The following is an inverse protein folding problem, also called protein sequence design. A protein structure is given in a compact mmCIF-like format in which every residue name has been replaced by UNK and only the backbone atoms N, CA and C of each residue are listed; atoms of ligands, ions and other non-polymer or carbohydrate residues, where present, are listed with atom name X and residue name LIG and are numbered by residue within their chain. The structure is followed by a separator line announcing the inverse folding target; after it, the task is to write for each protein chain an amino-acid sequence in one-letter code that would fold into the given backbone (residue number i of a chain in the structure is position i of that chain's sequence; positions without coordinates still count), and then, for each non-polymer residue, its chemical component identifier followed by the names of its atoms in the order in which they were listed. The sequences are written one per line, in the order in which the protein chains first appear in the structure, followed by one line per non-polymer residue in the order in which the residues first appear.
data_IF_094849685879
#
_entry.id   IF_094849685879
#
_cell.length_a   1.000
_cell.length_b   1.000
_cell.length_c   1.000
_cell.angle_alpha   90.00
_cell.angle_beta   90.00
_cell.angle_gamma   90.00
#
_symmetry.space_group_name_H-M   'P 1'
#
loop_
_entity.id
_entity.type
_entity.pdbx_description
1 polymer ?
#
# COMPACT_ATOMS: atom_id res chain seq x y z
N UNK A 1 -0.49 2.61 -4.72
CA UNK A 1 0.77 2.61 -5.84
C UNK A 1 2.26 2.04 -4.63
N UNK A 2 2.41 2.31 -3.72
CA UNK A 2 3.55 1.26 -2.47
C UNK A 2 3.02 0.23 -2.72
N UNK A 3 1.61 -0.30 -2.47
CA UNK A 3 1.47 -1.61 -1.69
C UNK A 3 1.77 -2.66 -3.17
N UNK A 4 1.67 -2.01 -4.56
CA UNK A 4 1.95 -3.13 -5.58
C UNK A 4 3.63 -3.35 -5.51
N UNK A 5 4.43 -1.95 -5.47
CA UNK A 5 5.87 -2.24 -4.85
C UNK A 5 6.23 -2.93 -4.35
N UNK A 6 5.99 -3.10 -3.03
CA UNK A 6 6.10 -3.81 -2.08
C UNK A 6 5.81 -5.11 -1.93
N UNK A 7 4.33 -5.77 -2.89
CA UNK A 7 4.21 -7.03 -3.41
C UNK A 7 5.23 -7.51 -4.22
N UNK A 8 5.03 -6.96 -5.56
CA UNK A 8 5.89 -7.58 -6.20
C UNK A 8 7.31 -7.75 -5.96
N UNK A 9 8.40 -6.58 -5.00
CA UNK A 9 9.63 -6.77 -4.31
C UNK A 9 9.53 -7.97 -3.73
N UNK A 10 8.85 -8.32 -3.14
CA UNK A 10 8.85 -9.05 -1.51
C UNK A 10 8.26 -10.81 -2.34
N UNK A 11 7.36 -10.67 -3.55
CA UNK A 11 7.07 -11.90 -4.11
C UNK A 11 8.27 -13.19 -4.25
N UNK A 12 7.92 -14.14 -4.09
CA UNK A 12 8.75 -15.24 -3.79
C UNK A 12 10.28 -15.38 -3.32
N UNK A 13 10.47 -14.53 -2.58
CA UNK A 13 11.84 -13.84 -1.72
C UNK A 13 11.87 -14.70 -0.47
N UNK A 14 12.81 -14.73 0.05
CA UNK A 14 13.30 -15.31 1.63
C UNK A 14 12.68 -14.48 2.24
N UNK A 15 11.71 -14.51 3.75
CA UNK A 15 11.70 -13.46 4.20
C UNK A 15 12.27 -12.22 4.55
N UNK A 16 13.85 -12.53 5.20
CA UNK A 16 14.57 -11.59 5.32
C UNK A 16 14.92 -10.70 4.49
N UNK A 17 14.59 -10.73 3.21
CA UNK A 17 15.29 -10.90 1.95
C UNK A 17 13.78 -9.72 1.40
N UNK A 18 12.40 -10.03 1.49
CA UNK A 18 11.67 -9.44 1.35
C UNK A 18 11.25 -8.48 2.11
N UNK A 19 11.53 -8.68 3.82
CA UNK A 19 11.49 -7.01 4.58
C UNK A 19 12.10 -6.63 4.56
N UNK A 20 13.77 -6.71 4.48
CA UNK A 20 14.78 -5.58 3.90
C UNK A 20 14.40 -4.98 2.73
N UNK A 21 13.75 -5.27 1.37
CA UNK A 21 13.64 -4.99 0.33
C UNK A 21 12.35 -3.94 0.47
N UNK A 22 11.62 -4.01 0.99
CA UNK A 22 10.26 -3.72 1.58
C UNK A 22 10.23 -2.54 2.52
N UNK A 23 11.26 -2.57 3.28
CA UNK A 23 11.63 -1.50 4.23
C UNK A 23 12.05 -0.51 3.54
N UNK A 24 13.47 -0.38 2.83
CA UNK A 24 14.06 -0.05 2.16
C UNK A 24 13.50 0.72 0.70
N UNK A 25 12.12 0.09 -0.10
CA UNK A 25 11.21 0.43 -1.06
C UNK A 25 10.44 1.84 -0.35
N UNK A 26 10.05 1.42 0.84
CA UNK A 26 9.11 2.33 1.23
C UNK A 26 9.78 3.66 2.05
N UNK A 27 11.20 3.15 2.83
CA UNK A 27 11.88 4.60 3.28
C UNK A 27 12.06 5.11 1.31
N UNK A 28 12.75 4.64 0.58
CA UNK A 28 12.90 5.15 -0.85
C UNK A 28 11.46 6.05 -1.37
N UNK A 29 10.00 5.59 -1.41
CA UNK A 29 8.90 5.86 -1.51
C UNK A 29 8.61 7.40 -0.49
N UNK A 30 8.80 7.47 0.67
CA UNK A 30 8.82 8.68 2.00
C UNK A 30 9.41 9.25 1.30
N UNK A 31 11.12 9.34 1.20
CA UNK A 31 12.02 10.32 0.50
C UNK A 31 11.64 10.64 -0.38
N UNK A 32 11.56 10.21 -1.87
CA UNK A 32 11.04 10.31 -3.15
C UNK A 32 9.19 11.38 -2.82
N UNK A 33 8.67 10.98 -1.87
CA UNK A 33 7.42 11.43 -1.80
C UNK A 33 7.54 13.20 -1.09
N UNK A 34 8.63 13.47 -0.31
CA UNK A 34 9.21 14.71 0.61
C UNK A 34 9.62 15.64 -0.36
N UNK A 35 10.77 14.83 -0.98
CA UNK A 35 11.80 15.56 -1.78
C UNK A 35 10.84 15.94 -3.08
N UNK A 36 10.00 15.33 -3.72
CA UNK A 36 9.20 15.88 -4.89
C UNK A 36 8.53 16.68 -4.42
N UNK A 37 7.55 17.03 -3.47
CA UNK A 37 6.95 17.71 -2.77
C UNK A 37 7.40 19.45 -2.54
N UNK A 38 9.01 19.59 -1.80
CA UNK A 38 9.62 19.92 -1.77
C UNK A 38 9.85 20.80 -3.34
N UNK A 39 10.30 19.87 -4.42
CA UNK A 39 10.31 20.37 -5.71
C UNK A 39 9.16 21.10 -6.60
N UNK A 40 8.28 19.99 -6.42
CA UNK A 40 6.87 20.66 -6.64
C UNK A 40 6.44 22.26 -6.29
N UNK A 41 6.38 22.40 -5.03
CA UNK A 41 5.88 23.60 -4.36
C UNK A 41 7.18 24.86 -4.74
N UNK A 42 8.63 24.81 -4.90
CA UNK A 42 9.18 25.33 -5.33
C UNK A 42 9.27 25.72 -6.80
N UNK A 43 8.53 24.97 -7.89
CA UNK A 43 8.09 25.23 -9.20
C UNK A 43 6.44 26.17 -9.53
N UNK A 44 5.50 25.61 -7.98
CA UNK A 44 4.80 26.00 -8.66
C UNK A 44 3.96 27.18 -7.74
N UNK A 45 5.14 27.32 -6.39
CA UNK A 45 4.69 28.47 -4.88
C UNK A 45 6.13 28.67 -5.19
N UNK A 46 6.49 29.54 -5.85
CA UNK A 46 7.96 30.51 -5.82
C UNK A 46 8.01 31.16 -4.06
N UNK A 47 6.59 32.00 -3.96
CA UNK A 47 7.06 32.91 -2.92
C UNK A 47 6.64 32.42 -1.55
N UNK A 48 6.46 31.33 -1.72
CA UNK A 48 6.32 30.03 -0.18
C UNK A 48 7.25 28.94 -0.22
N UNK A 49 8.42 29.06 0.47
CA UNK A 49 9.34 28.24 0.54
C UNK A 49 8.76 27.15 1.31
N UNK A 50 8.16 25.94 0.88
CA UNK A 50 8.46 24.77 1.71
C UNK A 50 9.39 24.09 2.40
N UNK A 51 9.31 24.17 3.56
CA UNK A 51 10.59 23.96 4.75
C UNK A 51 9.77 22.36 4.74
N UNK A 52 10.82 21.47 4.93
CA UNK A 52 10.62 20.14 5.44
C UNK A 52 10.90 20.02 6.80
N UNK A 53 9.20 19.15 7.01
CA UNK A 53 9.60 18.77 8.66
C UNK A 53 9.89 17.99 8.56
N UNK A 54 11.36 18.02 9.25
CA UNK A 54 12.14 16.35 9.40
C UNK A 54 11.36 15.84 10.72
N UNK A 55 10.65 16.10 11.78
CA UNK A 55 9.73 15.52 12.44
C UNK A 55 8.54 14.82 12.13
N UNK A 56 8.00 15.04 11.15
CA UNK A 56 7.15 14.60 10.14
C UNK A 56 7.72 13.72 9.55
N UNK A 57 8.73 13.76 8.84
CA UNK A 57 9.52 13.05 7.94
C UNK A 57 10.10 11.57 8.87
N UNK A 58 10.53 11.91 10.17
CA UNK A 58 11.00 10.89 10.51
C UNK A 58 9.81 9.66 11.33
N UNK A 59 8.84 10.21 11.67
CA UNK A 59 7.77 9.84 11.98
C UNK A 59 7.12 8.85 10.91
N UNK A 60 7.44 9.39 9.48
CA UNK A 60 6.58 8.77 8.36
C UNK A 60 7.68 7.76 8.32
N UNK A 61 9.23 7.53 8.38
CA UNK A 61 9.97 6.57 7.65
C UNK A 61 10.35 5.29 9.02
N UNK A 62 9.35 5.85 10.36
CA UNK A 62 9.64 4.53 11.22
C UNK A 62 8.32 3.51 10.79
N UNK A 63 7.27 4.54 10.52
CA UNK A 63 5.83 4.03 10.01
C UNK A 63 6.59 3.14 8.94
N UNK A 64 7.41 3.81 7.64
CA UNK A 64 7.52 2.68 6.58
C UNK A 64 8.42 1.56 6.93
N UNK A 65 9.42 1.50 8.04
CA UNK A 65 10.11 0.40 8.22
C UNK A 65 8.96 -0.84 9.21
N UNK A 66 8.18 -0.24 9.63
CA UNK A 66 7.08 -1.17 10.53
C UNK A 66 5.97 -1.84 9.63
N UNK A 67 5.27 -1.09 8.74
CA UNK A 67 4.97 -1.73 7.38
C UNK A 67 5.26 -1.95 6.65
N UNK A 68 6.32 -2.02 6.41
CA UNK A 68 7.76 -2.50 5.38
C UNK A 68 7.86 -3.85 5.66
N UNK A 69 8.54 -3.84 7.29
CA UNK A 69 8.20 -5.37 7.67
C UNK A 69 7.46 -6.61 7.69
N UNK A 70 5.92 -5.67 8.26
CA UNK A 70 4.92 -6.51 8.50
C UNK A 70 4.62 -7.11 6.81
N UNK A 71 4.41 -6.16 5.67
CA UNK A 71 3.93 -6.17 4.53
C UNK A 71 5.04 -7.04 3.76
N UNK A 72 6.13 -7.00 4.21
CA UNK A 72 7.58 -7.83 3.43
C UNK A 72 7.06 -9.37 4.06
N UNK A 73 7.07 -9.58 5.07
CA UNK A 73 7.20 -10.78 5.43
C UNK A 73 5.49 -11.27 5.16
N UNK A 74 4.72 -10.62 4.86
CA UNK A 74 3.78 -11.37 4.29
C UNK A 74 3.76 -11.83 3.22
N UNK A 75 4.19 -10.55 2.26
CA UNK A 75 4.21 -11.26 0.92
C UNK A 75 5.32 -11.79 0.28
N UNK A 76 6.05 -12.19 1.38
CA UNK A 76 7.35 -13.01 0.95
C UNK A 76 6.40 -14.64 0.54
N UNK A 77 5.35 -14.52 1.30
CA UNK A 77 4.66 -15.91 0.67
C UNK A 77 3.84 -15.98 -0.85
N UNK A 78 3.79 -14.52 -1.16
CA UNK A 78 3.30 -14.57 -2.88
C UNK A 78 3.73 -15.13 -3.75
N UNK A 79 2.87 -15.87 -4.02
CA UNK A 79 3.51 -17.22 -4.58
C UNK A 79 3.97 -18.30 -4.56
N UNK A 80 3.81 -19.01 -3.21
CA UNK A 80 3.86 -20.18 -2.59
C UNK A 80 2.91 -20.62 -2.72
N UNK A 81 2.97 -22.32 -2.74
CA UNK A 81 1.88 -23.14 -2.84
C UNK A 81 1.23 -23.32 -1.77
N UNK A 82 -0.59 -23.80 -1.95
CA UNK A 82 -1.51 -24.03 -0.73
C UNK A 82 -1.59 -22.41 -0.08
N UNK A 83 -2.56 -22.70 1.27
CA UNK A 83 -3.35 -21.69 1.70
C UNK A 83 -2.46 -20.38 2.30
N UNK A 84 -1.43 -20.59 2.61
CA UNK A 84 -0.13 -19.71 2.81
C UNK A 84 0.02 -18.17 1.40
N UNK A 85 0.46 -18.75 0.42
CA UNK A 85 -0.09 -18.16 -0.67
C UNK A 85 -0.85 -17.14 -1.25
N UNK A 86 -2.12 -17.88 -1.12
CA UNK A 86 -3.55 -17.51 -1.39
C UNK A 86 -3.97 -16.41 -0.14
N UNK A 87 -3.80 -16.55 0.98
CA UNK A 87 -4.09 -15.63 1.85
C UNK A 87 -2.86 -14.27 1.55
N UNK A 88 -1.45 -14.54 1.34
CA UNK A 88 -0.96 -12.99 0.54
C UNK A 88 -0.96 -12.57 -0.27
N UNK A 89 -1.56 -13.43 -1.33
CA UNK A 89 -2.17 -12.61 -2.64
C UNK A 89 -3.71 -11.95 -2.07
N UNK A 90 -4.65 -12.59 -1.73
CA UNK A 90 -5.32 -11.90 -1.56
C UNK A 90 -5.01 -10.40 -0.13
N UNK A 91 -3.95 -10.79 0.60
CA UNK A 91 -4.12 -9.37 1.54
C UNK A 91 -3.57 -8.12 0.68
N UNK A 92 -2.80 -8.56 -0.36
CA UNK A 92 -1.94 -7.70 -1.50
C UNK A 92 -3.36 -6.99 -2.18
N UNK A 93 -3.89 -7.89 -2.69
CA UNK A 93 -5.47 -7.47 -3.86
C UNK A 93 -6.21 -7.03 -2.88
N UNK A 94 -6.43 -7.21 -1.54
CA UNK A 94 -7.47 -6.39 -0.65
C UNK A 94 -7.27 -4.32 -0.07
N UNK A 95 -5.97 -4.93 -0.26
CA UNK A 95 -5.29 -3.55 0.24
C UNK A 95 -5.01 -2.73 -0.78
N UNK A 96 -4.83 -3.23 -2.18
CA UNK A 96 -5.16 -2.16 -3.27
C UNK A 96 -6.05 -1.93 -3.52
N UNK A 97 -7.20 -2.69 -3.59
CA UNK A 97 -8.63 -2.52 -3.66
C UNK A 97 -9.64 -1.40 -2.41
N UNK A 98 -9.06 -1.60 -1.66
CA UNK A 98 -9.34 -0.46 -0.17
C UNK A 98 -8.66 0.88 -0.47
N UNK A 99 -7.32 0.82 -1.17
CA UNK A 99 -6.84 1.94 -1.60
C UNK A 99 -7.61 2.65 -2.71
N UNK A 100 -7.53 1.94 -3.05
CA UNK A 100 -8.27 2.36 -4.61
C UNK A 100 -9.70 2.99 -4.64
N UNK A 101 -10.57 2.40 -3.35
CA UNK A 101 -12.17 2.94 -3.23
C UNK A 101 -11.34 4.23 -2.41
N UNK A 102 -10.80 4.44 -1.54
CA UNK A 102 -10.19 5.30 -0.33
C UNK A 102 -10.01 6.65 -1.23
N UNK A 103 -9.37 6.76 -2.31
CA UNK A 103 -8.48 7.80 -3.28
C UNK A 103 -9.78 8.27 -4.16
N UNK A 104 -10.72 7.20 -4.17
CA UNK A 104 -11.21 7.54 -5.63
C UNK A 104 -12.56 7.84 -4.87
N UNK A 105 -12.74 7.86 -3.43
CA UNK A 105 -13.52 9.23 -2.15
C UNK A 105 -12.93 10.26 -2.36
N UNK A 106 -11.62 10.11 -1.97
CA UNK A 106 -11.15 11.27 -1.81
C UNK A 106 -10.99 12.63 -3.22
N UNK A 107 -10.59 11.67 -4.34
CA UNK A 107 -10.60 12.44 -5.38
C UNK A 107 -10.92 12.14 -6.46
N UNK A 108 -12.31 12.39 -6.40
CA UNK A 108 -13.11 11.88 -7.36
C UNK A 108 -12.93 12.31 -8.60
N UNK A 109 -12.63 13.37 -9.19
CA UNK A 109 -12.14 13.95 -10.38
C UNK A 109 -11.34 12.80 -11.12
N UNK A 110 -10.35 12.07 -10.30
CA UNK A 110 -9.20 11.58 -10.82
C UNK A 110 -9.59 9.61 -11.02
N UNK A 111 -10.92 9.72 -10.29
CA UNK A 111 -11.51 8.00 -10.17
C UNK A 111 -11.35 6.90 -11.16
N UNK A 112 -12.04 7.07 -12.22
CA UNK A 112 -11.41 6.51 -13.33
C UNK A 112 -10.07 6.29 -13.34
N UNK A 113 -8.94 6.90 -13.51
CA UNK A 113 -7.76 6.53 -13.19
C UNK A 113 -7.11 5.90 -12.25
N UNK A 114 -7.57 5.81 -11.33
CA UNK A 114 -7.45 5.03 -9.91
C UNK A 114 -7.38 3.97 -10.05
N UNK A 115 -8.82 3.67 -10.34
CA UNK A 115 -9.26 2.62 -10.58
C UNK A 115 -9.05 1.83 -11.79
N UNK A 116 -8.43 2.19 -12.97
CA UNK A 116 -7.61 1.27 -14.27
C UNK A 116 -6.33 0.95 -13.45
N UNK A 117 -5.69 2.00 -12.70
CA UNK A 117 -4.23 1.68 -12.23
C UNK A 117 -4.43 0.52 -11.37
N UNK A 118 -5.39 0.84 -10.56
CA UNK A 118 -5.58 -0.64 -9.43
C UNK A 118 -6.09 -1.57 -9.93
N UNK A 119 -6.49 -2.12 -10.90
CA UNK A 119 -7.13 -3.09 -11.77
C UNK A 119 -5.92 -3.44 -12.44
N UNK A 120 -4.92 -2.67 -12.85
CA UNK A 120 -3.53 -3.09 -13.14
C UNK A 120 -2.40 -4.03 -12.22
N UNK A 121 -2.46 -3.04 -11.68
CA UNK A 121 -1.84 -3.31 -10.40
C UNK A 121 -2.07 -5.02 -9.86
N UNK A 122 -3.67 -5.38 -9.35
CA UNK A 122 -4.37 -6.59 -8.97
C UNK A 122 -3.86 -7.36 -10.39
N UNK A 123 -3.76 -7.41 -11.19
CA UNK A 123 -3.47 -8.50 -12.46
C UNK A 123 -2.11 -8.43 -12.38
N UNK A 124 -1.38 -7.40 -12.29
CA UNK A 124 0.27 -7.99 -11.62
C UNK A 124 0.39 -8.55 -10.72
N UNK A 125 0.11 -8.41 -9.72
CA UNK A 125 0.23 -9.25 -8.33
C UNK A 125 -0.54 -10.58 -8.29
N UNK A 126 -1.58 -10.88 -9.37
CA UNK A 126 -2.38 -12.34 -9.89
C UNK A 126 -1.39 -12.76 -10.32
N UNK A 127 -0.43 -11.91 -11.38
CA UNK A 127 0.18 -13.12 -12.55
C UNK A 127 1.23 -13.43 -11.77
N UNK A 128 1.91 -12.76 -10.97
CA UNK A 128 3.12 -13.62 -9.81
C UNK A 128 2.66 -14.56 -8.59
N UNK A 129 1.14 -14.54 -8.79
CA UNK A 129 0.43 -15.61 -7.17
C UNK A 129 -0.43 -16.75 -8.08
N UNK A 130 -0.63 -16.28 -8.85
CA UNK A 130 -1.31 -17.64 -9.66
C UNK A 130 -0.65 -18.52 -10.87
N UNK A 131 -0.67 -19.78 -9.70
CA UNK A 131 0.21 -20.87 -10.63
C UNK A 131 -0.81 -21.68 -11.26
N UNK A 132 -2.26 -21.91 -10.49
CA UNK A 132 -2.98 -22.51 -11.30
C UNK A 132 -4.73 -22.00 -11.11
N UNK A 133 -5.63 -22.22 -11.63
CA UNK A 133 -6.87 -21.58 -11.74
C UNK A 133 -8.08 -22.11 -10.39
N UNK A 134 -7.08 -23.26 -9.64
CA UNK A 134 -7.70 -23.57 -8.42
C UNK A 134 -6.88 -22.41 -7.19
N UNK A 135 -5.77 -22.39 -7.62
CA UNK A 135 -5.77 -20.81 -6.44
C UNK A 135 -6.27 -19.69 -6.56
N UNK A 136 -7.28 -19.16 -7.99
CA UNK A 136 -7.35 -18.34 -8.20
C UNK A 136 -8.72 -17.82 -7.33
N UNK A 137 -9.84 -19.10 -7.05
CA UNK A 137 -10.82 -18.92 -6.48
C UNK A 137 -10.56 -18.82 -5.16
N UNK A 138 -9.58 -18.98 -4.29
CA UNK A 138 -9.04 -19.70 -3.19
C UNK A 138 -8.46 -18.06 -2.55
N UNK A 139 -7.98 -17.54 -3.67
CA UNK A 139 -7.16 -16.07 -3.49
C UNK A 139 -9.06 -15.16 -3.54
N UNK A 140 -9.82 -15.33 -4.39
CA UNK A 140 -11.02 -14.25 -4.83
C UNK A 140 -11.71 -14.94 -3.45
N UNK A 141 -11.88 -16.00 -2.49
CA UNK A 141 -12.61 -16.78 -1.58
C UNK A 141 -11.93 -15.06 -0.21
N UNK A 142 -10.74 -15.29 -0.32
CA UNK A 142 -9.84 -13.99 1.06
C UNK A 142 -9.69 -13.24 0.27
N UNK A 143 -10.13 -12.32 -0.63
CA UNK A 143 -9.95 -10.87 -0.90
C UNK A 143 -10.96 -10.43 -0.37
N UNK A 144 -12.18 -10.85 -0.20
CA UNK A 144 -13.24 -9.67 0.29
C UNK A 144 -13.08 -9.45 1.76
N UNK A 145 -12.80 -10.72 2.75
CA UNK A 145 -12.36 -10.14 4.16
C UNK A 145 -11.00 -9.28 4.41
N UNK A 146 -10.13 -9.37 3.24
CA UNK A 146 -8.73 -8.57 3.71
C UNK A 146 -9.02 -7.44 3.22
N UNK A 147 -9.98 -7.10 2.10
CA UNK A 147 -10.21 -6.17 1.52
C UNK A 147 -10.63 -5.15 2.51
N UNK A 148 -11.79 -5.73 3.53
CA UNK A 148 -12.51 -4.82 4.60
C UNK A 148 -11.34 -4.78 5.76
N UNK A 149 -10.64 -6.18 5.88
CA UNK A 149 -9.56 -5.51 7.10
C UNK A 149 -8.73 -4.22 6.49
N UNK A 150 -8.47 -4.42 5.15
CA UNK A 150 -7.56 -3.35 4.53
C UNK A 150 -8.42 -1.91 4.76
N UNK A 151 -9.61 -1.84 4.72
CA UNK A 151 -10.06 -0.44 4.73
C UNK A 151 -10.26 -0.14 5.70
N UNK A 152 -10.76 -1.07 7.16
CA UNK A 152 -10.62 -0.72 8.02
C UNK A 152 -9.18 0.50 8.58
N UNK A 153 -7.87 -0.80 8.33
CA UNK A 153 -6.65 -0.26 8.19
C UNK A 153 -6.07 1.73 7.99
N UNK A 154 -6.49 1.47 6.09
CA UNK A 154 -6.33 2.58 5.72
C UNK A 154 -7.20 3.28 5.62
N UNK A 155 -8.61 3.64 6.44
CA UNK A 155 -9.53 4.49 6.84
C UNK A 155 -9.46 4.85 8.85
N UNK A 156 -8.69 3.79 9.07
CA UNK A 156 -8.39 4.27 10.50
C UNK A 156 -7.95 5.53 10.97
N UNK A 157 -6.72 5.90 10.10
CA UNK A 157 -6.47 7.47 10.26
C UNK A 157 -7.17 8.46 10.30
N UNK A 158 -8.26 8.78 8.97
CA UNK A 158 -9.48 9.69 8.60
C UNK A 158 -10.10 9.48 10.16
N UNK A 159 -10.48 8.35 10.13
CA UNK A 159 -11.48 8.38 11.87
C UNK A 159 -11.40 8.74 13.41
N UNK A 160 -9.89 8.60 13.19
CA UNK A 160 -9.26 8.87 14.51
C UNK A 160 -9.38 10.37 14.32
N UNK A 161 -8.56 11.30 12.98
CA UNK A 161 -8.88 12.38 13.07
C UNK A 161 -10.12 13.01 12.80
N UNK A 162 -11.18 12.43 12.48
CA UNK A 162 -12.58 12.86 12.82
C UNK A 162 -13.53 12.52 14.58
N UNK A 163 -12.68 11.72 15.02
CA UNK A 163 -12.82 11.77 16.14
C UNK A 163 -12.24 12.50 17.29
N UNK A 164 -10.89 13.31 16.69
CA UNK A 164 -10.43 14.27 17.55
C UNK A 164 -10.79 15.13 17.19
N UNK A 165 -11.36 15.63 16.34
CA UNK A 165 -11.67 17.10 15.82
C UNK A 165 -13.09 17.26 16.00
N UNK A 166 -13.73 16.09 15.96
CA UNK A 166 -15.60 16.41 16.23
C UNK A 166 -16.11 15.59 17.31
N UNK A 167 -15.23 15.21 18.28
CA UNK A 167 -15.69 13.81 19.57
C UNK A 167 -16.97 13.31 19.14
N UNK A 168 -16.98 12.83 17.57
CA UNK A 168 -18.20 11.76 17.79
C UNK A 168 -17.83 10.86 16.62
N UNK A 169 -18.01 9.67 16.50
CA UNK A 169 -18.00 9.34 15.06
C UNK A 169 -19.35 8.87 14.37
#
# INVERSE_FOLDING_TARGET
MWILTVALVSARQLRRSAVAASCLALLAAVLAFYVGKKVMCGIRCPDMPYSLNIVQLAEWDVLAVIVGAILGAIFADIGADGRRGAIAAAVAVGLLAADAYRRTDNYPAEGQVVIGFAVLAVIAVLAVAVRTPRHLSAIAAWAVPTALIGYGLVSAPDAIEQLLITGSL
#
